data_IF_701318815698
#
_entry.id   IF_701318815698
#
_cell.length_a   1.000
_cell.length_b   1.000
_cell.length_c   1.000
_cell.angle_alpha   90.00
_cell.angle_beta   90.00
_cell.angle_gamma   90.00
#
_symmetry.space_group_name_H-M   'P 1'
#
loop_
_entity.id
_entity.type
_entity.pdbx_description
1 polymer ?
#
# COMPACT_ATOMS: atom_id res chain seq x y z
N UNK A 1 24.18 12.75 -1.65
CA UNK A 1 22.79 12.64 -1.90
C UNK A 1 22.21 11.35 -1.18
N UNK A 2 20.78 11.23 -0.66
CA UNK A 2 20.77 10.04 -0.63
C UNK A 2 20.30 9.28 -2.34
N UNK A 3 20.08 8.15 -2.01
CA UNK A 3 19.78 7.89 -3.23
C UNK A 3 18.97 7.15 -3.49
N UNK A 4 17.87 7.59 -4.43
CA UNK A 4 16.57 7.18 -4.68
C UNK A 4 16.27 5.38 -5.18
N UNK A 5 15.50 4.87 -4.19
CA UNK A 5 16.03 3.35 -4.49
C UNK A 5 14.99 3.48 -5.51
N UNK A 6 14.96 2.64 -6.18
CA UNK A 6 14.37 1.76 -7.72
C UNK A 6 13.00 1.96 -7.07
N UNK A 7 12.27 1.78 -8.19
CA UNK A 7 10.70 2.03 -7.96
C UNK A 7 10.24 0.45 -7.15
N UNK A 8 10.92 -0.71 -7.51
CA UNK A 8 10.27 -1.79 -6.99
C UNK A 8 10.64 -2.13 -5.42
N UNK A 9 11.44 -1.15 -5.20
CA UNK A 9 11.84 -1.45 -3.43
C UNK A 9 10.72 -0.38 -2.94
N UNK A 10 9.88 0.35 -3.47
CA UNK A 10 9.32 1.15 -2.59
C UNK A 10 7.54 -0.39 -2.64
N UNK A 11 7.52 -0.53 -3.84
CA UNK A 11 6.26 -1.06 -3.78
C UNK A 11 6.55 -2.52 -2.82
N UNK A 12 7.61 -3.21 -2.87
CA UNK A 12 7.84 -4.60 -1.51
C UNK A 12 7.60 -3.52 -0.26
N UNK A 13 8.06 -2.63 -0.30
CA UNK A 13 7.69 -2.30 1.28
C UNK A 13 6.20 -1.70 1.31
N UNK A 14 5.79 -1.57 0.43
CA UNK A 14 4.47 -0.91 0.22
C UNK A 14 2.91 -2.36 0.98
N UNK A 15 3.50 -3.33 -0.36
CA UNK A 15 3.11 -4.48 0.06
C UNK A 15 3.51 -4.86 1.65
N UNK A 16 4.43 -5.31 2.72
CA UNK A 16 4.89 -5.02 3.51
C UNK A 16 3.97 -4.20 5.04
N UNK A 17 3.79 -3.36 4.20
CA UNK A 17 2.85 -1.86 5.89
C UNK A 17 1.70 -2.40 5.22
N UNK A 18 0.95 -2.49 4.45
CA UNK A 18 -0.66 -3.35 3.91
C UNK A 18 -0.97 -4.74 4.83
N UNK A 19 -0.21 -5.41 4.69
CA UNK A 19 -0.13 -7.03 5.53
C UNK A 19 -0.03 -6.07 7.25
N UNK A 20 0.85 -5.15 7.26
CA UNK A 20 0.78 -4.89 8.86
C UNK A 20 -0.11 -3.90 9.45
N UNK A 21 -0.87 -3.67 7.96
CA UNK A 21 -2.28 -2.56 8.51
C UNK A 21 -3.27 -4.05 8.52
N UNK A 22 -3.64 -4.88 8.45
CA UNK A 22 -4.30 -5.76 8.44
C UNK A 22 -3.68 -6.51 10.12
N UNK A 23 -2.54 -7.47 10.07
CA UNK A 23 -2.19 -8.01 11.47
C UNK A 23 -2.62 -6.70 12.74
N UNK A 24 -2.32 -5.70 12.17
CA UNK A 24 -2.66 -4.51 13.81
C UNK A 24 -4.19 -4.22 13.84
N UNK A 25 -4.61 -4.83 12.52
CA UNK A 25 -6.43 -4.43 13.07
C UNK A 25 -6.60 -5.55 13.60
N UNK A 26 -6.39 -6.79 13.17
CA UNK A 26 -6.83 -8.30 13.79
C UNK A 26 -6.53 -8.26 15.30
N UNK A 27 -5.38 -7.40 15.67
CA UNK A 27 -5.11 -7.36 17.44
C UNK A 27 -6.02 -6.60 17.83
N UNK A 28 -6.50 -6.00 17.13
CA UNK A 28 -7.37 -4.75 17.92
C UNK A 28 -5.97 -3.09 18.48
N UNK A 29 -4.81 -3.56 17.63
CA UNK A 29 -3.91 -2.57 17.88
C UNK A 29 -4.14 -1.19 17.65
N UNK A 30 -4.97 -0.22 17.44
CA UNK A 30 -5.29 0.77 16.89
C UNK A 30 -3.84 2.05 16.25
N UNK A 31 -2.90 1.61 17.50
CA UNK A 31 -2.16 2.67 17.47
C UNK A 31 -1.17 2.06 15.86
N UNK A 32 -0.86 0.93 16.54
CA UNK A 32 0.05 0.07 15.29
C UNK A 32 -0.16 0.28 14.14
N UNK A 33 -1.26 -0.23 13.65
CA UNK A 33 -2.67 0.29 12.56
C UNK A 33 -2.30 1.20 12.10
N UNK A 34 -2.69 2.46 12.79
CA UNK A 34 -2.63 4.06 12.37
C UNK A 34 -0.67 4.07 11.61
N UNK A 35 -0.04 4.00 12.99
CA UNK A 35 1.31 3.61 12.30
C UNK A 35 1.64 3.20 11.00
N UNK A 36 1.06 2.18 11.09
CA UNK A 36 1.41 1.04 9.14
C UNK A 36 0.42 2.01 8.50
N UNK A 37 -0.70 2.12 8.57
CA UNK A 37 -1.65 2.73 7.55
C UNK A 37 -0.43 4.71 7.04
N UNK A 38 0.12 5.35 7.96
CA UNK A 38 0.85 6.28 7.75
C UNK A 38 2.30 6.18 6.85
N UNK A 39 2.92 5.15 7.28
CA UNK A 39 3.80 4.44 6.13
C UNK A 39 3.30 4.36 4.96
N UNK A 40 2.52 3.48 4.72
CA UNK A 40 1.76 3.31 3.19
C UNK A 40 1.17 4.41 2.65
N UNK A 41 1.32 5.17 3.08
CA UNK A 41 0.77 6.61 2.43
C UNK A 41 2.06 7.20 2.00
N UNK A 42 2.83 7.54 2.59
CA UNK A 42 4.21 7.88 2.21
C UNK A 42 4.83 7.35 1.28
N UNK A 43 4.66 5.87 1.51
CA UNK A 43 5.26 5.19 0.33
C UNK A 43 4.75 5.72 -1.17
N UNK A 44 3.39 5.48 -0.90
CA UNK A 44 2.63 5.87 -1.85
C UNK A 44 3.00 7.26 -2.95
N UNK A 45 3.00 8.08 -2.07
CA UNK A 45 3.23 9.46 -2.48
C UNK A 45 4.57 9.06 -3.22
N UNK A 46 5.71 8.72 -2.59
CA UNK A 46 6.77 8.41 -3.39
C UNK A 46 7.00 7.63 -4.65
N UNK A 47 6.19 6.33 -4.61
CA UNK A 47 5.98 5.81 -6.24
C UNK A 47 5.23 7.02 -6.91
N UNK A 48 3.95 7.61 -6.63
CA UNK A 48 3.50 8.72 -7.48
C UNK A 48 4.74 9.59 -7.83
N UNK A 49 5.92 9.87 -7.19
CA UNK A 49 6.98 11.18 -7.77
C UNK A 49 7.60 10.35 -9.08
N UNK A 50 7.82 8.64 -9.26
CA UNK A 50 8.13 8.14 -9.95
C UNK A 50 7.46 8.72 -11.81
N UNK A 51 6.11 9.51 -11.95
CA UNK A 51 5.51 9.96 -12.97
C UNK A 51 5.32 8.59 -13.86
N UNK A 52 5.14 7.64 -13.29
CA UNK A 52 4.13 6.61 -14.38
C UNK A 52 2.75 6.78 -13.79
N UNK A 53 2.06 6.62 -14.99
CA UNK A 53 0.41 7.36 -14.81
C UNK A 53 -0.14 5.87 -14.52
N UNK A 54 0.14 5.01 -14.92
CA UNK A 54 -0.31 3.52 -14.78
C UNK A 54 -0.24 3.41 -12.79
N UNK A 55 0.57 3.52 -12.57
CA UNK A 55 1.39 3.24 -11.09
C UNK A 55 0.54 4.27 -10.05
N UNK A 56 0.27 5.21 -10.94
CA UNK A 56 -0.41 6.49 -10.55
C UNK A 56 -1.85 6.19 -9.64
N UNK A 57 -2.47 5.43 -11.12
CA UNK A 57 -4.08 5.02 -10.76
C UNK A 57 -4.19 4.02 -9.93
N UNK A 58 -3.22 3.55 -9.87
CA UNK A 58 -3.16 2.10 -9.32
C UNK A 58 -3.07 2.52 -7.60
N UNK A 59 -2.13 3.30 -7.12
CA UNK A 59 -1.62 4.29 -6.43
C UNK A 59 -2.77 4.91 -5.17
N UNK A 60 -3.75 5.47 -6.22
CA UNK A 60 -5.12 6.84 -5.87
C UNK A 60 -6.22 5.07 -5.63
N UNK A 61 -6.08 3.91 -6.03
CA UNK A 61 -7.14 3.20 -5.64
C UNK A 61 -6.93 2.52 -3.98
N UNK A 62 -5.33 1.90 -4.57
CA UNK A 62 -5.15 1.05 -3.45
C UNK A 62 -4.99 2.04 -1.52
N UNK A 63 -4.77 3.58 -1.94
CA UNK A 63 -4.73 4.45 -0.92
C UNK A 63 -6.24 4.89 -0.63
N UNK A 64 -7.87 5.16 -1.68
CA UNK A 64 -8.97 4.81 -1.30
C UNK A 64 -8.87 3.67 -0.37
N UNK A 65 -9.04 2.38 -0.49
CA UNK A 65 -8.94 1.08 0.26
C UNK A 65 -8.62 0.66 1.17
N UNK A 66 -7.37 1.84 1.80
CA UNK A 66 -7.35 2.11 3.06
C UNK A 66 -7.43 2.33 4.09
N UNK A 67 -8.06 3.77 3.17
CA UNK A 67 -8.98 4.76 3.92
C UNK A 67 -10.35 4.00 5.09
N UNK A 68 -10.71 3.17 3.77
CA UNK A 68 -11.73 2.37 4.39
C UNK A 68 -11.67 1.49 5.19
N UNK A 69 -10.31 0.55 4.98
CA UNK A 69 -10.05 0.10 5.91
C UNK A 69 -9.82 0.31 8.04
N UNK A 70 -9.22 1.47 7.01
CA UNK A 70 -8.81 2.07 8.80
C UNK A 70 -10.12 2.84 9.46
N UNK A 71 -10.70 3.17 8.80
CA UNK A 71 -12.00 3.98 8.99
C UNK A 71 -13.72 3.11 9.85
N UNK A 72 -13.13 1.81 10.01
CA UNK A 72 -14.04 1.26 10.86
C UNK A 72 -14.82 0.71 10.18
N UNK A 73 -14.93 0.76 9.03
CA UNK A 73 -16.23 0.70 8.23
C UNK A 73 -16.75 -0.88 7.72
N UNK A 74 -17.57 -1.25 8.47
CA UNK A 74 -18.39 -2.66 8.22
C UNK A 74 -17.69 -3.11 6.95
N UNK A 75 -18.22 -2.35 6.05
CA UNK A 75 -17.89 -2.98 4.33
C UNK A 75 -16.26 -2.71 4.34
N UNK A 76 -15.69 -3.21 4.35
CA UNK A 76 -13.74 -2.91 3.61
C UNK A 76 -13.59 -4.50 3.03
N UNK A 77 -12.50 -4.28 2.61
CA UNK A 77 -11.69 -4.99 1.77
C UNK A 77 -11.05 -5.90 2.59
N UNK A 78 -10.79 -7.09 2.53
CA UNK A 78 -10.13 -8.68 3.55
C UNK A 78 -9.01 -8.51 2.93
N UNK A 79 -8.17 -9.22 3.70
CA UNK A 79 -6.86 -9.28 3.14
C UNK A 79 -6.33 -10.12 2.01
N UNK A 80 -7.52 -11.18 1.79
CA UNK A 80 -7.30 -12.12 0.43
C UNK A 80 -7.93 -10.78 -0.39
N UNK A 81 -8.28 -10.39 -0.44
CA UNK A 81 -8.93 -9.45 -1.94
C UNK A 81 -8.00 -8.47 -2.15
N UNK A 82 -7.52 -7.49 -0.91
CA UNK A 82 -6.33 -6.80 -1.05
C UNK A 82 -5.02 -7.26 -1.52
N UNK A 83 -4.79 -8.36 -1.02
CA UNK A 83 -3.45 -9.28 -1.92
C UNK A 83 -3.78 -9.56 -3.76
N UNK A 84 -4.61 -10.20 -3.62
CA UNK A 84 -5.44 -10.81 -5.06
C UNK A 84 -5.28 -9.29 -5.83
N UNK A 85 -5.29 -8.12 -5.18
CA UNK A 85 -5.29 -6.93 -6.11
C UNK A 85 -3.60 -6.44 -6.42
N UNK A 86 -3.07 -6.26 -5.57
CA UNK A 86 -2.05 -5.98 -5.32
C UNK A 86 -0.80 -6.45 -5.85
N UNK A 87 -1.21 -7.65 -5.67
CA UNK A 87 0.10 -8.75 -6.01
C UNK A 87 0.35 -8.78 -7.70
N UNK A 88 -0.46 -8.92 -8.64
CA UNK A 88 -0.28 -8.77 -9.97
C UNK A 88 -0.06 -7.11 -10.29
N UNK A 89 -0.21 -5.97 -9.52
CA UNK A 89 -0.05 -4.93 -10.20
C UNK A 89 1.92 -4.96 -9.78
N UNK A 90 1.56 -5.57 -8.58
CA UNK A 90 3.21 -5.24 -8.30
C UNK A 90 4.77 -6.26 -9.02
N UNK A 91 3.81 -7.38 -9.29
CA UNK A 91 4.41 -8.12 -10.74
C UNK A 91 4.74 -7.56 -11.98
N UNK A 92 3.42 -6.66 -12.20
CA UNK A 92 3.95 -5.58 -13.38
C UNK A 92 5.04 -4.63 -12.86
N UNK A 93 4.79 -3.93 -12.01
CA UNK A 93 6.04 -3.09 -11.75
C UNK A 93 7.48 -3.62 -11.77
N UNK A 94 7.64 -4.91 -11.17
CA UNK A 94 8.76 -5.24 -11.58
C UNK A 94 9.07 -5.56 -12.81
N UNK A 95 8.16 -6.58 -13.89
CA UNK A 95 8.24 -6.75 -14.86
C UNK A 95 8.20 -5.78 -15.65
N UNK A 96 8.23 -4.30 -15.53
CA UNK A 96 7.99 -3.18 -16.32
C UNK A 96 9.40 -2.49 -16.76
N UNK A 97 10.48 -2.38 -16.16
CA UNK A 97 11.24 -1.99 -15.88
C UNK A 97 12.99 -2.92 -16.71
#
# INVERSE_FOLDING_TARGET
>A
MLQNKPIHFYVANLGSEIQRIFVWKEKGDKEAMQNAYKRALSIIETIKNFDNKSANMEMDIISGSLVDLVSEREEHIDRVQMSSYFNPFALRVIGSI
#
